data_IF_319115611502
#
_entry.id   IF_319115611502
#
_cell.length_a   1.000
_cell.length_b   1.000
_cell.length_c   1.000
_cell.angle_alpha   90.00
_cell.angle_beta   90.00
_cell.angle_gamma   90.00
#
_symmetry.space_group_name_H-M   'P 1'
#
loop_
_entity.id
_entity.type
_entity.pdbx_description
1 polymer ?
#
# COMPACT_ATOMS: atom_id res chain seq x y z
N UNK A 1 11.63 -3.25 9.98
CA UNK A 1 10.32 -4.04 9.91
C UNK A 1 9.47 -2.49 10.39
N UNK A 2 8.18 -2.22 9.86
CA UNK A 2 7.66 -0.93 10.38
C UNK A 2 6.59 -1.54 10.75
N UNK A 3 6.58 -0.83 12.05
CA UNK A 3 4.91 -0.87 13.07
C UNK A 3 3.48 -0.58 12.45
N UNK A 4 2.96 -1.32 11.70
CA UNK A 4 2.24 -0.92 11.27
C UNK A 4 0.21 -0.06 12.10
N UNK A 5 0.61 -0.19 13.43
CA UNK A 5 -0.24 0.05 14.73
C UNK A 5 -0.34 1.33 14.23
N UNK A 6 -1.64 1.97 14.16
CA UNK A 6 -1.91 3.30 14.44
C UNK A 6 -3.51 2.95 15.17
N UNK A 7 -3.61 3.40 16.31
CA UNK A 7 -4.51 2.67 17.16
C UNK A 7 -5.87 4.01 16.55
N UNK A 8 -5.65 4.97 16.71
CA UNK A 8 -6.55 6.35 16.08
C UNK A 8 -7.55 5.62 15.39
N UNK A 9 -6.82 6.17 14.13
CA UNK A 9 -6.63 5.48 12.61
C UNK A 9 -7.21 4.21 12.30
N UNK A 10 -6.73 3.34 12.61
CA UNK A 10 -7.07 1.71 12.61
C UNK A 10 -9.13 1.91 13.37
N UNK A 11 -9.22 2.65 14.62
CA UNK A 11 -10.73 2.67 15.11
C UNK A 11 -11.42 3.39 14.28
N UNK A 12 -11.32 4.56 13.60
CA UNK A 12 -11.79 5.08 12.40
C UNK A 12 -12.02 4.51 11.44
N UNK A 13 -11.35 3.95 11.20
CA UNK A 13 -11.11 2.90 9.79
C UNK A 13 -12.08 1.77 10.03
N UNK A 14 -11.97 1.17 11.56
CA UNK A 14 -12.84 0.22 11.33
C UNK A 14 -14.02 0.02 11.99
N UNK A 15 -14.35 1.46 12.31
CA UNK A 15 -16.09 1.81 12.01
C UNK A 15 -16.57 2.37 10.62
N UNK A 16 -15.82 2.62 9.83
CA UNK A 16 -16.32 3.30 8.32
C UNK A 16 -16.30 5.18 8.73
N UNK A 17 -15.21 5.19 9.52
CA UNK A 17 -15.33 6.40 9.51
C UNK A 17 -13.95 7.09 8.69
N UNK A 18 -14.49 7.31 7.38
CA UNK A 18 -13.57 7.58 6.20
C UNK A 18 -12.67 8.61 6.24
N UNK A 19 -13.71 9.81 6.15
CA UNK A 19 -13.52 11.35 5.99
C UNK A 19 -12.52 11.78 7.71
N UNK A 20 -12.78 11.06 8.72
CA UNK A 20 -12.51 11.79 10.06
C UNK A 20 -10.86 10.40 10.16
N UNK A 21 -10.55 9.28 9.38
CA UNK A 21 -9.52 8.79 9.15
C UNK A 21 -8.55 9.78 8.07
N UNK A 22 -9.04 9.45 7.18
CA UNK A 22 -8.38 10.60 6.06
C UNK A 22 -7.97 12.14 7.04
N UNK A 23 -8.66 12.98 7.58
CA UNK A 23 -8.21 14.42 7.90
C UNK A 23 -6.95 14.19 8.87
N UNK A 24 -7.46 12.63 9.85
CA UNK A 24 -6.20 12.56 10.47
C UNK A 24 -4.79 12.78 9.88
N UNK A 25 -5.01 11.08 9.03
CA UNK A 25 -3.65 10.81 8.30
C UNK A 25 -3.07 12.04 7.33
N UNK A 26 -3.74 12.64 6.77
CA UNK A 26 -3.58 14.15 6.47
C UNK A 26 -2.68 14.90 7.27
N UNK A 27 -3.37 15.44 7.86
CA UNK A 27 -2.55 16.26 9.52
C UNK A 27 -1.43 15.88 9.41
N UNK A 28 -1.35 14.07 10.09
CA UNK A 28 0.18 13.92 10.31
C UNK A 28 0.93 13.75 9.21
N UNK A 29 0.63 13.31 8.29
CA UNK A 29 1.68 13.67 7.32
C UNK A 29 2.29 14.98 6.91
N UNK A 30 1.14 15.66 7.14
CA UNK A 30 1.62 17.43 6.70
C UNK A 30 2.69 17.70 7.53
N UNK A 31 2.11 17.52 8.68
CA UNK A 31 3.45 18.53 9.87
C UNK A 31 4.51 17.01 10.17
N UNK A 32 4.21 15.84 10.12
CA UNK A 32 5.94 15.37 10.00
C UNK A 32 5.67 14.08 8.88
N UNK A 33 6.24 14.19 7.70
CA UNK A 33 6.10 13.16 6.96
C UNK A 33 7.32 12.14 7.09
N UNK A 34 6.44 11.59 7.51
CA UNK A 34 7.48 10.04 7.74
C UNK A 34 7.14 8.97 6.71
N UNK A 35 8.22 7.28 6.96
CA UNK A 35 7.37 6.57 6.00
C UNK A 35 6.25 5.95 6.28
N UNK A 36 5.99 5.95 7.13
CA UNK A 36 5.01 4.76 8.30
C UNK A 36 4.01 5.88 7.21
N UNK A 37 3.49 7.29 7.56
CA UNK A 37 2.78 7.85 7.67
C UNK A 37 2.43 8.44 5.66
N UNK A 38 3.48 8.20 4.75
CA UNK A 38 3.11 8.13 3.74
C UNK A 38 2.58 7.13 2.96
N UNK A 39 3.18 6.07 3.50
CA UNK A 39 2.50 4.48 2.96
C UNK A 39 1.13 4.03 3.10
N UNK A 40 0.74 4.57 4.69
CA UNK A 40 -0.46 4.47 5.56
C UNK A 40 -1.69 5.51 4.28
N UNK A 41 -1.05 6.83 4.43
CA UNK A 41 -1.77 7.78 3.75
C UNK A 41 -2.32 7.29 2.36
N UNK A 42 -1.21 6.92 1.56
CA UNK A 42 -0.89 6.71 0.16
C UNK A 42 -1.90 5.20 -0.28
N UNK A 43 -1.56 4.31 1.17
CA UNK A 43 -2.48 3.17 1.06
C UNK A 43 -4.10 3.10 1.56
N UNK A 44 -3.87 4.30 1.75
CA UNK A 44 -5.55 4.28 2.36
C UNK A 44 -6.70 5.01 1.04
N UNK A 45 -5.62 6.34 0.59
CA UNK A 45 -6.82 7.13 -0.59
C UNK A 45 -6.49 6.11 -1.78
N UNK A 46 -5.65 5.24 -2.23
CA UNK A 46 -5.72 3.90 -3.12
C UNK A 46 -6.55 2.93 -2.84
N UNK A 47 -6.73 2.49 -1.61
CA UNK A 47 -7.85 1.65 -1.10
C UNK A 47 -8.85 2.24 -1.35
N UNK A 48 -9.47 3.51 -0.87
CA UNK A 48 -10.95 3.83 -0.89
C UNK A 48 -10.96 3.78 -2.99
N UNK A 49 -10.00 4.49 -3.28
CA UNK A 49 -10.36 4.64 -4.82
C UNK A 49 -10.76 2.97 -5.66
N UNK A 50 -10.48 2.08 -4.67
CA UNK A 50 -10.24 0.41 -5.70
C UNK A 50 -11.55 -0.10 -5.32
N UNK A 51 -11.50 0.23 -3.78
CA UNK A 51 -12.60 -0.78 -3.45
C UNK A 51 -14.25 0.27 -2.91
N UNK A 52 -14.49 1.54 -3.57
CA UNK A 52 -15.43 2.17 -3.96
C UNK A 52 -17.39 1.83 -3.67
N UNK A 53 -17.37 0.29 -4.46
CA UNK A 53 -18.04 -0.14 -4.64
C UNK A 53 -18.28 -1.33 -3.12
N UNK A 54 -17.37 -2.20 -3.35
CA UNK A 54 -17.64 -2.97 -2.06
C UNK A 54 -17.98 -2.10 -0.53
N UNK A 55 -17.09 -1.40 -0.63
CA UNK A 55 -17.60 -0.48 0.56
C UNK A 55 -18.46 0.17 0.92
N UNK A 56 -19.50 0.08 0.24
CA UNK A 56 -20.78 0.94 -0.29
C UNK A 56 -20.45 3.05 0.25
N UNK A 57 -19.28 3.65 -0.42
CA UNK A 57 -18.91 4.54 0.11
C UNK A 57 -20.20 5.83 -0.27
N UNK A 58 -20.39 6.47 0.67
CA UNK A 58 -22.04 7.39 0.30
C UNK A 58 -21.39 8.42 -0.44
N UNK A 59 -22.02 9.26 -0.90
CA UNK A 59 -22.00 10.76 -1.56
C UNK A 59 -20.53 11.57 -1.08
N UNK A 60 -20.87 11.08 0.66
CA UNK A 60 -19.52 12.37 0.88
C UNK A 60 -18.36 12.27 0.89
N UNK A 61 -17.72 11.47 -0.11
CA UNK A 61 -16.18 10.84 -0.14
C UNK A 61 -16.30 11.46 -1.30
N UNK A 62 -15.06 12.88 -1.22
CA UNK A 62 -14.33 13.46 -1.92
C UNK A 62 -13.34 12.65 -2.87
N UNK A 63 -13.64 11.86 -3.90
CA UNK A 63 -12.55 10.72 -4.62
C UNK A 63 -11.59 11.60 -5.24
N UNK A 64 -12.19 12.93 -5.87
CA UNK A 64 -10.75 13.92 -6.77
C UNK A 64 -9.95 14.41 -5.20
N UNK A 65 -10.30 14.33 -4.43
CA UNK A 65 -9.67 14.92 -3.05
C UNK A 65 -8.89 13.81 -2.89
N UNK A 66 -9.17 12.24 -2.77
CA UNK A 66 -8.11 11.36 -2.19
C UNK A 66 -7.76 10.97 -3.48
N UNK A 67 -7.95 11.61 -5.08
CA UNK A 67 -6.77 10.95 -5.90
C UNK A 67 -5.41 12.21 -5.95
N UNK A 68 -6.08 13.32 -6.11
CA UNK A 68 -4.95 14.57 -5.85
C UNK A 68 -3.77 13.95 -4.31
N UNK A 69 -4.29 13.42 -3.62
CA UNK A 69 -3.37 13.10 -2.31
C UNK A 69 -2.82 12.32 -2.83
N UNK A 70 -3.42 10.71 -3.16
CA UNK A 70 -2.93 9.75 -3.84
C UNK A 70 -1.22 10.23 -4.76
N UNK A 71 -1.77 11.08 -5.77
CA UNK A 71 -0.70 11.79 -6.41
C UNK A 71 0.63 12.67 -5.61
N UNK A 72 0.08 13.23 -4.76
CA UNK A 72 0.79 14.07 -4.02
C UNK A 72 2.03 13.23 -2.79
N UNK A 73 1.29 12.27 -2.44
CA UNK A 73 2.08 11.37 -1.81
C UNK A 73 3.14 10.49 -2.47
N UNK A 74 2.52 9.76 -3.70
CA UNK A 74 2.98 9.16 -4.18
C UNK A 74 4.33 10.18 -5.11
N UNK A 75 4.22 11.34 -5.09
CA UNK A 75 5.60 12.19 -5.51
C UNK A 75 6.50 12.51 -4.89
N UNK A 76 6.10 12.57 -3.47
CA UNK A 76 6.96 13.00 -2.18
C UNK A 76 7.86 11.36 -1.61
N UNK A 77 6.89 10.56 -1.76
CA UNK A 77 7.72 9.44 -1.72
C UNK A 77 8.46 8.99 -2.23
N UNK A 78 8.31 9.56 -3.92
CA UNK A 78 9.67 8.94 -5.06
C UNK A 78 10.22 9.71 -4.78
N UNK A 79 10.82 10.50 -4.04
CA UNK A 79 11.21 11.92 -4.22
C UNK A 79 12.46 11.49 -2.85
N UNK A 80 11.68 10.98 -1.71
CA UNK A 80 12.65 11.07 -0.43
C UNK A 80 12.60 9.72 0.15
N UNK A 81 12.01 8.61 -0.28
CA UNK A 81 12.30 7.23 0.41
C UNK A 81 12.25 6.21 -0.78
N UNK A 82 13.16 6.11 -1.94
CA UNK A 82 13.89 5.24 -2.87
C UNK A 82 14.82 4.65 -1.90
N UNK A 83 15.29 4.64 -1.13
CA UNK A 83 16.02 3.92 0.00
C UNK A 83 15.07 3.01 1.15
N UNK A 84 14.00 3.57 0.83
CA UNK A 84 12.99 2.39 2.22
C UNK A 84 12.83 1.23 1.46
N UNK A 85 13.18 -0.06 2.18
CA UNK A 85 12.30 -0.91 1.33
C UNK A 85 10.78 -1.23 1.60
N UNK A 86 10.28 -1.21 2.66
CA UNK A 86 8.71 -1.04 3.08
C UNK A 86 7.84 0.32 1.67
N UNK A 87 8.71 1.28 1.78
CA UNK A 87 8.01 2.29 0.58
C UNK A 87 7.86 1.69 -0.70
N UNK A 88 9.25 1.33 -1.13
CA UNK A 88 9.24 0.66 -2.46
C UNK A 88 8.33 -0.33 -2.56
N UNK A 89 8.39 -1.43 -1.76
CA UNK A 89 7.36 -2.91 -1.94
C UNK A 89 5.57 -2.14 -1.43
N UNK A 90 5.29 -1.43 -1.06
CA UNK A 90 3.91 -1.40 -0.72
C UNK A 90 3.28 -0.09 -2.28
N UNK A 91 4.18 0.94 -2.54
CA UNK A 91 3.83 1.58 -3.89
C UNK A 91 3.70 1.17 -5.05
N UNK A 92 5.07 -0.42 -5.39
CA UNK A 92 5.13 -0.93 -6.22
C UNK A 92 4.02 -1.65 -6.68
N UNK A 93 3.32 -2.41 -5.27
CA UNK A 93 2.21 -3.04 -5.23
C UNK A 93 1.10 -3.07 -5.49
N UNK A 94 1.01 -1.84 -5.26
CA UNK A 94 -0.61 -0.25 -5.78
C UNK A 94 -0.83 -0.21 -6.82
N UNK A 95 0.37 0.64 -7.19
CA UNK A 95 1.07 1.15 -8.87
C UNK A 95 0.93 -0.39 -9.63
N UNK A 96 1.40 -1.55 -9.29
CA UNK A 96 1.25 -2.24 -10.22
C UNK A 96 -0.11 -2.72 -10.35
N UNK A 97 -0.80 -3.12 -9.20
CA UNK A 97 -2.30 -3.68 -9.10
C UNK A 97 -3.31 -2.78 -10.14
N UNK A 98 -2.91 -1.04 -9.68
CA UNK A 98 -4.03 -0.44 -10.50
C UNK A 98 -3.23 1.09 -11.25
N UNK A 99 -2.48 0.59 -12.32
CA UNK A 99 -1.47 1.73 -12.44
C UNK A 99 -2.36 3.08 -13.00
N UNK A 100 -3.90 3.04 -13.59
CA UNK A 100 -4.23 4.13 -13.82
C UNK A 100 -4.38 5.05 -13.15
N UNK A 101 -5.10 4.91 -11.66
CA UNK A 101 -4.42 6.20 -10.11
C UNK A 101 -3.75 7.02 -10.92
N UNK A 102 -2.03 6.30 -11.04
CA UNK A 102 -0.99 6.85 -11.07
C UNK A 102 -0.95 7.54 -12.16
N UNK A 103 -0.83 7.28 -13.39
CA UNK A 103 -0.79 8.14 -14.79
C UNK A 103 -0.81 7.11 -15.91
N UNK A 104 -0.72 7.43 -16.53
CA UNK A 104 -0.16 6.47 -18.31
C UNK A 104 0.01 4.97 -17.81
N UNK A 105 -0.98 4.18 -18.18
CA UNK A 105 -0.67 2.72 -17.74
C UNK A 105 0.43 2.12 -17.95
N UNK A 106 0.50 1.35 -18.82
CA UNK A 106 2.16 1.15 -19.19
C UNK A 106 3.40 1.56 -18.54
N UNK A 107 3.79 3.32 -18.63
CA UNK A 107 4.40 3.64 -17.75
C UNK A 107 4.47 3.60 -16.28
N UNK A 108 3.47 3.34 -15.92
CA UNK A 108 3.24 3.47 -14.46
C UNK A 108 3.55 1.60 -13.61
N UNK A 109 2.56 1.02 -14.79
CA UNK A 109 2.63 -0.30 -14.45
C UNK A 109 4.11 -0.94 -14.68
N UNK A 110 4.94 -0.32 -15.55
CA UNK A 110 6.26 -0.81 -15.71
C UNK A 110 7.26 -0.04 -14.12
N UNK A 111 6.52 1.31 -13.65
CA UNK A 111 7.20 1.52 -12.41
C UNK A 111 7.03 0.91 -11.33
N UNK A 112 5.69 0.13 -11.31
CA UNK A 112 5.68 -0.65 -9.70
C UNK A 112 6.72 -1.76 -10.26
N UNK A 113 6.60 -2.24 -11.19
CA UNK A 113 7.41 -3.92 -11.27
C UNK A 113 8.73 -3.19 -10.91
N UNK A 114 9.19 -2.49 -11.76
CA UNK A 114 10.95 -1.47 -10.99
C UNK A 114 10.88 -1.69 -9.43
N UNK A 115 9.79 -0.44 -8.89
CA UNK A 115 9.75 -0.46 -7.47
C UNK A 115 9.74 -1.68 -6.45
N UNK A 116 9.17 -2.85 -7.12
CA UNK A 116 8.97 -3.84 -5.98
C UNK A 116 10.54 -4.66 -6.49
N UNK A 117 10.80 -5.05 -7.71
CA UNK A 117 11.98 -5.34 -8.05
C UNK A 117 13.04 -4.67 -7.14
N UNK A 118 13.42 -3.42 -6.51
CA UNK A 118 14.29 -2.42 -5.76
C UNK A 118 14.25 -2.80 -4.70
N UNK A 119 13.19 -2.95 -4.14
CA UNK A 119 12.37 -3.58 -2.75
C UNK A 119 12.94 -4.96 -2.53
N UNK A 120 12.94 -5.82 -3.20
CA UNK A 120 13.94 -7.14 -2.78
C UNK A 120 14.93 -7.29 -3.27
N UNK A 121 15.93 -6.25 -4.02
CA UNK A 121 17.10 -6.20 -3.83
C UNK A 121 17.63 -5.62 -2.52
N UNK A 122 17.01 -4.51 -1.71
CA UNK A 122 16.94 -3.79 -0.62
C UNK A 122 17.79 -5.14 0.34
N UNK A 123 16.08 -5.44 0.68
CA UNK A 123 16.57 -7.02 1.32
C UNK A 123 15.62 -8.52 0.60
N UNK A 124 16.31 -9.01 0.02
CA UNK A 124 16.04 -10.16 -0.81
C UNK A 124 15.73 -11.44 0.63
N UNK A 125 15.87 -11.59 1.26
CA UNK A 125 15.34 -12.69 2.03
C UNK A 125 13.72 -12.19 3.15
N UNK A 126 13.18 -11.27 2.67
CA UNK A 126 12.17 -10.35 3.29
C UNK A 126 11.09 -11.27 2.12
N UNK A 127 10.05 -12.27 2.45
CA UNK A 127 9.18 -12.90 1.77
C UNK A 127 8.03 -12.33 1.07
N UNK A 128 7.93 -11.45 1.61
CA UNK A 128 6.19 -10.14 1.13
C UNK A 128 7.00 -9.43 -0.16
N UNK A 129 8.12 -9.05 -0.13
CA UNK A 129 8.59 -8.10 -1.01
C UNK A 129 9.20 -9.27 -1.85
N UNK A 130 9.50 -10.51 -1.60
CA UNK A 130 10.49 -11.87 -2.79
C UNK A 130 8.68 -11.97 -3.25
N UNK A 131 8.12 -12.23 -3.09
CA UNK A 131 6.68 -13.15 -3.59
C UNK A 131 6.32 -12.14 -4.45
N UNK A 132 5.83 -10.45 -4.16
CA UNK A 132 5.12 -9.00 -4.84
C UNK A 132 6.32 -8.87 -6.07
N UNK A 133 7.87 -8.67 -5.87
CA UNK A 133 8.38 -9.18 -7.23
C UNK A 133 8.55 -10.05 -8.13
N UNK A 134 8.40 -11.29 -7.75
CA UNK A 134 7.92 -12.69 -8.63
C UNK A 134 6.36 -12.67 -8.96
N UNK A 135 5.63 -12.08 -8.46
CA UNK A 135 4.14 -12.05 -8.90
C UNK A 135 4.20 -11.25 -9.82
N UNK A 136 4.77 -10.26 -9.70
CA UNK A 136 4.68 -9.41 -11.02
C UNK A 136 5.28 -9.35 -12.44
N UNK A 137 5.93 -10.44 -12.40
CA UNK A 137 6.96 -10.69 -13.32
C UNK A 137 5.49 -12.09 -14.74
N UNK A 138 5.72 -11.65 -15.76
CA UNK A 138 4.96 -12.17 -16.89
C UNK A 138 5.06 -14.14 -16.95
N UNK A 139 5.72 -14.42 -16.05
CA UNK A 139 6.43 -16.01 -16.05
C UNK A 139 5.36 -16.58 -14.77
N UNK A 140 5.34 -16.01 -13.97
CA UNK A 140 5.17 -16.44 -12.63
C UNK A 140 3.63 -16.95 -12.10
N UNK A 141 2.39 -16.36 -12.44
CA UNK A 141 1.33 -16.78 -12.93
C UNK A 141 0.80 -18.33 -11.82
N UNK A 142 1.67 -19.14 -12.46
CA UNK A 142 1.13 -20.92 -11.92
C UNK A 142 1.98 -21.52 -10.65
N UNK A 143 3.45 -20.69 -10.56
CA UNK A 143 4.30 -21.54 -9.75
C UNK A 143 4.91 -20.79 -8.38
N UNK A 144 4.23 -19.88 -7.39
CA UNK A 144 4.78 -19.12 -6.56
C UNK A 144 4.15 -20.01 -5.29
N UNK A 145 3.81 -21.64 -5.22
CA UNK A 145 3.13 -22.15 -4.12
C UNK A 145 4.11 -22.30 -3.04
N UNK A 146 5.69 -22.25 -3.11
CA UNK A 146 6.18 -22.34 -2.05
C UNK A 146 6.97 -20.78 -1.34
N UNK A 147 6.66 -19.58 -2.39
CA UNK A 147 6.58 -18.69 -1.65
C UNK A 147 5.57 -18.24 -1.17
N UNK A 148 4.25 -18.49 -1.32
CA UNK A 148 3.01 -17.81 -0.84
C UNK A 148 3.32 -18.10 0.17
N UNK A 149 3.81 -19.90 0.75
CA UNK A 149 3.57 -20.16 2.50
C UNK A 149 4.74 -19.71 2.79
N UNK A 150 5.94 -18.95 2.52
CA UNK A 150 6.41 -18.09 3.30
C UNK A 150 6.08 -16.74 3.16
N UNK A 151 5.14 -16.00 2.77
CA UNK A 151 4.34 -15.12 3.22
C UNK A 151 3.63 -15.68 4.22
N UNK A 152 2.61 -16.45 3.90
CA UNK A 152 1.79 -16.72 5.11
C UNK A 152 2.67 -17.13 6.38
N UNK A 153 3.91 -17.30 6.51
CA UNK A 153 4.52 -17.41 8.04
C UNK A 153 5.18 -16.00 8.36
N UNK A 154 4.90 -15.26 7.77
CA UNK A 154 4.97 -14.06 8.56
C UNK A 154 4.13 -12.96 8.72
N UNK A 155 2.69 -13.45 7.91
CA UNK A 155 1.46 -12.46 7.47
C UNK A 155 1.49 -11.90 9.13
N UNK A 156 1.19 -12.62 9.98
CA UNK A 156 0.62 -11.70 11.55
C UNK A 156 1.60 -11.03 12.16
N UNK A 157 2.85 -11.36 12.05
CA UNK A 157 3.79 -10.65 12.73
C UNK A 157 4.31 -9.09 11.50
N UNK A 158 4.23 -9.63 10.18
CA UNK A 158 4.32 -8.66 9.63
C UNK A 158 3.51 -7.35 9.51
N UNK A 159 1.79 -7.98 9.99
CA UNK A 159 0.78 -6.50 9.39
C UNK A 159 -0.16 -6.70 10.65
N UNK A 160 0.39 -6.07 11.80
CA UNK A 160 0.18 -5.89 12.87
C UNK A 160 -0.70 -4.59 13.26
N UNK A 161 -1.90 -4.72 14.00
CA UNK A 161 -3.01 -3.82 14.13
C UNK A 161 -4.05 -3.96 13.13
N UNK A 162 -5.21 -3.28 13.28
CA UNK A 162 -6.86 -3.72 12.77
C UNK A 162 -6.95 -2.73 11.67
N UNK A 163 -6.16 -1.92 11.12
CA UNK A 163 -6.19 -0.63 10.37
C UNK A 163 -6.68 -1.70 8.36
N UNK A 164 -7.05 -0.76 8.06
CA UNK A 164 -7.11 -1.11 6.40
C UNK A 164 -6.46 -1.81 5.89
N UNK A 165 -4.78 -1.25 6.14
CA UNK A 165 -3.68 -2.18 5.65
C UNK A 165 -3.08 -3.30 5.84
N UNK A 166 -3.17 -3.50 7.06
CA UNK A 166 -3.17 -4.39 7.81
C UNK A 166 -4.00 -5.59 7.36
N UNK A 167 -5.53 -5.31 7.54
CA UNK A 167 -6.68 -6.22 7.05
C UNK A 167 -6.29 -7.00 5.68
N UNK A 168 -6.08 -5.52 4.76
CA UNK A 168 -5.99 -5.98 3.12
C UNK A 168 -4.77 -7.14 2.94
N UNK A 169 -3.72 -6.68 3.43
CA UNK A 169 -2.72 -7.51 2.91
C UNK A 169 -2.38 -8.85 3.59
N UNK A 170 -3.01 -8.91 5.23
CA UNK A 170 -3.55 -9.97 5.31
C UNK A 170 -5.00 -11.06 4.85
N UNK A 171 -5.97 -10.52 4.59
CA UNK A 171 -6.44 -11.07 3.62
C UNK A 171 -6.25 -11.60 2.27
N UNK A 172 -5.72 -11.02 1.10
CA UNK A 172 -5.21 -11.34 0.01
C UNK A 172 -4.22 -12.47 0.05
N UNK A 173 -3.61 -12.54 1.04
CA UNK A 173 -2.08 -13.86 1.26
C UNK A 173 -3.16 -14.54 2.15
N UNK A 174 -4.65 -15.07 2.54
CA UNK A 174 -4.40 -15.81 3.67
C UNK A 174 -4.62 -17.32 3.35
#
# INVERSE_FOLDING_TARGET
MIDWRWAEVDALESQGKWNEAKELLINHWSLNPDVKATIRLGFFCWYLLVEDGPLELGIDIDFNGLESFLHQVTAFGLANFMDKEDFLWCFGYIITLFPYFFGEYELWEEKGKELLKEAHKLDPDEPVYKYSYLWSLPISRDKNDGEFEEVRAVLEERFQGEGVLSRYFKSVWY
#
